data_IF_106226628498
#
_entry.id   IF_106226628498
#
_cell.length_a   1.000
_cell.length_b   1.000
_cell.length_c   1.000
_cell.angle_alpha   90.00
_cell.angle_beta   90.00
_cell.angle_gamma   90.00
#
_symmetry.space_group_name_H-M   'P 1'
#
loop_
_entity.id
_entity.type
_entity.pdbx_description
1 polymer ?
2 non-polymer ?
3 non-polymer ?
4 non-polymer ?
5 non-polymer ?
6 water ?
#
# COMPACT_ATOMS: atom_id res chain seq x y z
N UNK A 14 -12.74 0.83 -28.89
CA UNK A 14 -11.56 1.16 -28.00
C UNK A 14 -11.93 2.15 -26.90
N UNK A 15 -12.99 1.83 -26.15
CA UNK A 15 -13.50 2.67 -25.07
C UNK A 15 -12.62 2.49 -23.83
N UNK A 16 -12.29 3.61 -23.17
CA UNK A 16 -11.43 3.63 -21.99
C UNK A 16 -12.30 3.94 -20.76
N UNK A 17 -12.52 2.92 -19.93
CA UNK A 17 -13.45 3.01 -18.80
C UNK A 17 -12.95 2.13 -17.65
N UNK A 18 -13.22 2.59 -16.43
CA UNK A 18 -13.03 1.81 -15.21
C UNK A 18 -14.38 1.34 -14.71
N UNK A 19 -14.68 0.05 -14.93
CA UNK A 19 -15.95 -0.56 -14.56
C UNK A 19 -15.80 -1.30 -13.23
N UNK A 20 -16.94 -1.52 -12.56
CA UNK A 20 -17.02 -2.41 -11.42
C UNK A 20 -17.15 -3.85 -11.92
N UNK A 21 -16.10 -4.67 -11.70
CA UNK A 21 -16.19 -6.10 -11.92
C UNK A 21 -16.72 -6.76 -10.64
N UNK A 22 -17.87 -7.43 -10.74
CA UNK A 22 -18.47 -8.13 -9.62
C UNK A 22 -18.03 -9.60 -9.65
N UNK A 23 -17.50 -10.09 -8.51
CA UNK A 23 -17.12 -11.48 -8.35
C UNK A 23 -18.39 -12.26 -7.97
N UNK A 48 -27.05 -10.91 7.62
CA UNK A 48 -26.12 -11.77 8.42
C UNK A 48 -24.68 -11.52 7.98
N UNK A 49 -24.38 -10.25 7.62
CA UNK A 49 -23.11 -9.89 7.01
C UNK A 49 -22.78 -8.43 7.32
N UNK A 50 -21.49 -8.09 7.16
CA UNK A 50 -21.02 -6.71 7.20
C UNK A 50 -20.28 -6.42 5.90
N UNK A 51 -20.82 -5.47 5.11
CA UNK A 51 -20.23 -5.07 3.84
C UNK A 51 -19.49 -3.75 4.04
N UNK A 52 -18.27 -3.66 3.47
CA UNK A 52 -17.47 -2.45 3.51
C UNK A 52 -16.57 -2.38 2.28
N UNK A 53 -16.26 -1.14 1.83
CA UNK A 53 -15.41 -0.89 0.69
C UNK A 53 -14.09 -0.26 1.13
N UNK A 54 -13.01 -0.58 0.41
CA UNK A 54 -11.67 -0.09 0.72
C UNK A 54 -11.07 0.55 -0.53
N UNK A 55 -10.54 1.77 -0.38
CA UNK A 55 -9.81 2.46 -1.42
C UNK A 55 -8.34 2.60 -1.03
N UNK A 56 -7.43 2.18 -1.92
CA UNK A 56 -6.01 2.44 -1.77
C UNK A 56 -5.55 3.39 -2.88
N UNK A 57 -4.94 4.52 -2.49
CA UNK A 57 -4.65 5.60 -3.42
C UNK A 57 -3.38 6.36 -2.99
N UNK A 58 -2.33 6.28 -3.83
CA UNK A 58 -1.16 7.14 -3.76
C UNK A 58 -1.55 8.43 -4.49
N UNK A 59 -1.71 9.53 -3.74
CA UNK A 59 -2.30 10.74 -4.30
C UNK A 59 -1.24 11.68 -4.88
N UNK A 60 0.05 11.36 -4.73
CA UNK A 60 1.19 12.13 -5.23
C UNK A 60 1.35 13.42 -4.43
N UNK A 61 2.39 13.46 -3.61
CA UNK A 61 2.76 14.63 -2.82
C UNK A 61 3.25 15.71 -3.77
N UNK A 62 2.76 16.96 -3.65
CA UNK A 62 3.20 18.03 -4.53
C UNK A 62 4.72 18.22 -4.43
N UNK A 63 5.28 18.08 -3.22
CA UNK A 63 6.69 18.23 -2.97
C UNK A 63 7.45 17.15 -3.73
N UNK A 64 6.96 15.90 -3.69
CA UNK A 64 7.57 14.79 -4.40
C UNK A 64 7.42 14.97 -5.91
N UNK A 65 6.28 15.55 -6.34
CA UNK A 65 6.03 15.88 -7.74
C UNK A 65 7.11 16.83 -8.25
N UNK A 66 7.28 17.95 -7.54
CA UNK A 66 8.15 19.05 -7.98
C UNK A 66 9.62 18.65 -7.85
N UNK A 67 9.95 17.81 -6.86
CA UNK A 67 11.30 17.31 -6.66
C UNK A 67 11.71 16.35 -7.78
N UNK A 68 10.71 15.79 -8.50
CA UNK A 68 10.94 14.83 -9.57
C UNK A 68 10.16 15.24 -10.81
N UNK A 69 10.39 16.48 -11.28
CA UNK A 69 9.60 17.08 -12.36
C UNK A 69 9.88 16.38 -13.69
N UNK A 70 11.03 15.70 -13.80
CA UNK A 70 11.41 14.97 -15.00
C UNK A 70 10.42 13.85 -15.31
N UNK A 71 9.69 13.36 -14.30
CA UNK A 71 8.70 12.30 -14.48
C UNK A 71 7.44 12.82 -15.17
N UNK A 72 7.21 14.14 -15.14
CA UNK A 72 5.95 14.74 -15.57
C UNK A 72 6.18 15.69 -16.74
N UNK A 73 7.19 15.39 -17.57
CA UNK A 73 7.52 16.14 -18.78
C UNK A 73 6.36 16.06 -19.78
N UNK A 74 5.65 14.92 -19.79
CA UNK A 74 4.54 14.67 -20.68
C UNK A 74 3.30 15.50 -20.33
N UNK A 75 3.25 16.08 -19.13
CA UNK A 75 2.06 16.74 -18.63
C UNK A 75 2.01 18.20 -19.06
N UNK A 76 0.79 18.71 -19.32
CA UNK A 76 0.54 20.13 -19.49
C UNK A 76 0.76 20.81 -18.14
N UNK A 77 1.43 21.99 -18.15
CA UNK A 77 1.92 22.62 -16.92
C UNK A 77 0.79 22.87 -15.93
N UNK A 78 -0.39 23.42 -16.34
CA UNK A 78 -1.46 23.73 -15.39
C UNK A 78 -2.01 22.57 -14.56
N UNK A 79 -1.94 21.33 -15.08
CA UNK A 79 -2.57 20.19 -14.44
C UNK A 79 -1.73 19.69 -13.25
N UNK A 80 -0.50 20.21 -13.09
CA UNK A 80 0.42 19.73 -12.08
C UNK A 80 0.24 20.47 -10.75
N UNK A 81 -0.33 21.67 -10.76
CA UNK A 81 -0.48 22.50 -9.57
C UNK A 81 -1.40 21.82 -8.55
N UNK A 82 -1.06 21.96 -7.26
CA UNK A 82 -1.85 21.40 -6.17
C UNK A 82 -3.26 22.00 -6.18
N UNK A 83 -3.37 23.29 -6.51
CA UNK A 83 -4.65 23.99 -6.57
C UNK A 83 -5.56 23.36 -7.64
N UNK A 84 -4.95 22.75 -8.67
CA UNK A 84 -5.69 22.03 -9.70
C UNK A 84 -5.96 20.58 -9.27
N UNK A 85 -4.95 19.93 -8.68
CA UNK A 85 -4.98 18.49 -8.44
C UNK A 85 -5.92 18.12 -7.29
N UNK A 86 -5.86 18.86 -6.17
CA UNK A 86 -6.56 18.44 -4.97
C UNK A 86 -8.07 18.35 -5.20
N UNK A 87 -8.74 19.38 -5.77
CA UNK A 87 -10.19 19.30 -6.00
C UNK A 87 -10.62 18.06 -6.79
N UNK A 88 -9.79 17.65 -7.77
CA UNK A 88 -10.05 16.45 -8.56
C UNK A 88 -9.95 15.20 -7.69
N UNK A 89 -8.89 15.13 -6.87
CA UNK A 89 -8.64 13.98 -6.00
C UNK A 89 -9.77 13.88 -4.97
N UNK A 90 -10.18 15.02 -4.39
CA UNK A 90 -11.26 15.06 -3.41
C UNK A 90 -12.59 14.63 -4.06
N UNK A 91 -12.82 15.06 -5.31
CA UNK A 91 -14.01 14.70 -6.06
C UNK A 91 -14.10 13.19 -6.26
N UNK A 92 -12.96 12.57 -6.58
CA UNK A 92 -12.86 11.12 -6.73
C UNK A 92 -13.27 10.41 -5.43
N UNK A 93 -12.65 10.83 -4.32
CA UNK A 93 -12.88 10.24 -3.00
C UNK A 93 -14.37 10.37 -2.66
N UNK A 94 -14.93 11.57 -2.89
CA UNK A 94 -16.33 11.84 -2.63
C UNK A 94 -17.22 10.93 -3.49
N UNK A 95 -16.85 10.79 -4.77
CA UNK A 95 -17.65 10.03 -5.74
C UNK A 95 -17.74 8.56 -5.33
N UNK A 96 -16.60 7.96 -4.97
CA UNK A 96 -16.53 6.54 -4.67
C UNK A 96 -17.10 6.24 -3.28
N UNK A 97 -16.95 7.19 -2.35
CA UNK A 97 -17.57 7.13 -1.04
C UNK A 97 -17.20 5.81 -0.34
N UNK A 98 -15.91 5.46 -0.37
CA UNK A 98 -15.44 4.22 0.22
C UNK A 98 -15.55 4.30 1.74
N UNK A 99 -15.71 3.13 2.39
CA UNK A 99 -15.85 3.07 3.84
C UNK A 99 -14.48 3.25 4.51
N UNK A 100 -13.43 2.75 3.85
CA UNK A 100 -12.06 2.87 4.35
C UNK A 100 -11.17 3.45 3.26
N UNK A 101 -10.39 4.49 3.61
CA UNK A 101 -9.38 5.07 2.74
C UNK A 101 -7.99 4.72 3.26
N UNK A 102 -7.16 4.12 2.38
CA UNK A 102 -5.74 3.95 2.62
C UNK A 102 -4.95 4.78 1.61
N UNK A 103 -4.40 5.92 2.06
CA UNK A 103 -3.75 6.87 1.17
C UNK A 103 -2.24 6.86 1.42
N UNK A 104 -1.47 7.10 0.35
CA UNK A 104 -0.02 7.26 0.42
C UNK A 104 0.36 8.62 -0.18
N UNK A 105 1.57 9.09 0.16
CA UNK A 105 2.09 10.38 -0.26
C UNK A 105 1.14 11.51 0.16
N UNK A 106 0.67 11.43 1.42
CA UNK A 106 -0.17 12.45 2.02
C UNK A 106 0.75 13.48 2.66
N UNK A 107 0.87 14.66 2.03
CA UNK A 107 1.78 15.70 2.47
C UNK A 107 1.23 16.36 3.74
N UNK A 108 2.10 16.56 4.74
CA UNK A 108 1.68 16.98 6.08
C UNK A 108 0.95 18.32 6.02
N UNK A 109 1.59 19.33 5.42
CA UNK A 109 1.04 20.69 5.40
C UNK A 109 -0.32 20.68 4.71
N UNK A 110 -0.42 20.00 3.55
CA UNK A 110 -1.66 19.91 2.80
C UNK A 110 -2.70 19.10 3.58
N UNK A 111 -2.25 18.08 4.32
CA UNK A 111 -3.12 17.24 5.11
C UNK A 111 -3.82 18.06 6.19
N UNK A 112 -3.04 18.88 6.93
CA UNK A 112 -3.56 19.71 7.99
C UNK A 112 -4.51 20.79 7.48
N UNK A 113 -4.14 21.42 6.35
CA UNK A 113 -4.83 22.59 5.83
C UNK A 113 -6.11 22.20 5.09
N UNK A 114 -6.06 21.15 4.26
CA UNK A 114 -7.11 20.87 3.28
C UNK A 114 -7.63 19.44 3.35
N UNK A 115 -6.73 18.45 3.31
CA UNK A 115 -7.13 17.06 3.08
C UNK A 115 -7.93 16.55 4.28
N UNK A 116 -7.39 16.70 5.49
CA UNK A 116 -8.04 16.16 6.69
C UNK A 116 -9.39 16.83 6.91
N UNK A 117 -9.48 18.19 6.93
CA UNK A 117 -10.78 18.85 7.07
C UNK A 117 -11.83 18.42 6.04
N UNK A 118 -11.41 18.22 4.78
CA UNK A 118 -12.30 17.78 3.72
C UNK A 118 -12.81 16.37 3.98
N UNK A 119 -11.92 15.48 4.43
CA UNK A 119 -12.29 14.10 4.70
C UNK A 119 -13.20 14.01 5.92
N UNK A 120 -12.91 14.80 6.97
CA UNK A 120 -13.74 14.83 8.17
C UNK A 120 -15.16 15.26 7.80
N UNK A 121 -15.29 16.21 6.86
CA UNK A 121 -16.58 16.72 6.41
C UNK A 121 -17.40 15.63 5.73
N UNK A 122 -16.71 14.68 5.06
CA UNK A 122 -17.36 13.57 4.38
C UNK A 122 -17.73 12.45 5.35
N UNK A 123 -17.38 12.61 6.63
CA UNK A 123 -17.76 11.67 7.67
C UNK A 123 -16.66 10.66 8.01
N UNK A 124 -15.42 10.94 7.57
CA UNK A 124 -14.28 10.07 7.82
C UNK A 124 -13.58 10.46 9.12
N UNK A 125 -13.18 9.46 9.90
CA UNK A 125 -12.18 9.61 10.95
C UNK A 125 -10.81 9.27 10.38
N UNK A 126 -9.84 10.18 10.54
CA UNK A 126 -8.55 10.08 9.87
C UNK A 126 -7.42 9.86 10.89
N UNK A 127 -6.53 8.90 10.58
CA UNK A 127 -5.32 8.62 11.33
C UNK A 127 -4.13 8.74 10.37
N UNK A 128 -3.08 9.46 10.80
CA UNK A 128 -1.95 9.82 9.95
C UNK A 128 -0.66 9.30 10.58
N UNK A 129 0.29 8.88 9.72
CA UNK A 129 1.65 8.57 10.13
C UNK A 129 2.61 9.13 9.07
N UNK A 130 3.32 10.20 9.45
CA UNK A 130 4.27 10.86 8.57
C UNK A 130 5.57 10.07 8.53
N UNK A 131 6.26 10.11 7.38
CA UNK A 131 7.62 9.59 7.27
C UNK A 131 8.51 10.41 8.21
N UNK A 132 9.62 9.79 8.66
CA UNK A 132 10.39 10.27 9.81
C UNK A 132 11.61 11.09 9.39
N UNK A 133 11.76 11.41 8.10
CA UNK A 133 12.99 12.02 7.62
C UNK A 133 12.80 13.47 7.19
N UNK A 134 13.42 13.81 6.06
CA UNK A 134 13.39 15.14 5.48
C UNK A 134 12.14 15.32 4.63
N UNK A 135 11.48 14.20 4.29
CA UNK A 135 10.31 14.21 3.43
C UNK A 135 9.05 14.24 4.27
N UNK A 136 8.26 15.34 4.23
CA UNK A 136 7.05 15.47 5.06
C UNK A 136 5.78 14.97 4.37
N UNK A 137 5.78 13.69 4.01
CA UNK A 137 4.59 13.00 3.53
C UNK A 137 4.48 11.68 4.29
N UNK A 138 3.32 11.03 4.20
CA UNK A 138 3.08 9.81 4.95
C UNK A 138 1.85 9.05 4.47
N UNK A 139 1.45 8.08 5.31
CA UNK A 139 0.27 7.26 5.10
C UNK A 139 -0.86 7.74 5.99
N UNK A 140 -2.08 7.66 5.47
CA UNK A 140 -3.29 7.88 6.25
C UNK A 140 -4.21 6.68 6.07
N UNK A 141 -4.84 6.26 7.18
CA UNK A 141 -5.96 5.34 7.12
C UNK A 141 -7.17 6.10 7.67
N UNK A 142 -8.21 6.21 6.83
CA UNK A 142 -9.44 6.89 7.18
C UNK A 142 -10.60 5.90 7.07
N UNK A 143 -11.60 6.06 7.94
CA UNK A 143 -12.77 5.19 7.94
C UNK A 143 -14.00 6.02 8.32
N UNK A 144 -15.17 5.59 7.84
CA UNK A 144 -16.43 6.25 8.15
C UNK A 144 -16.82 6.00 9.61
N UNK A 145 -17.16 7.07 10.34
CA UNK A 145 -17.64 6.99 11.71
C UNK A 145 -18.81 6.02 11.83
N UNK A 146 -19.71 6.06 10.84
CA UNK A 146 -20.94 5.29 10.83
C UNK A 146 -20.68 3.79 10.71
N UNK A 147 -19.52 3.40 10.18
CA UNK A 147 -19.23 2.00 9.88
C UNK A 147 -18.35 1.34 10.94
N UNK A 148 -17.47 2.10 11.61
CA UNK A 148 -16.51 1.51 12.54
C UNK A 148 -16.28 2.38 13.78
N UNK A 149 -15.87 1.70 14.86
CA UNK A 149 -15.24 2.31 16.02
C UNK A 149 -13.77 1.94 16.04
N UNK A 150 -12.93 2.85 16.56
CA UNK A 150 -11.49 2.66 16.61
C UNK A 150 -11.11 1.91 17.89
N UNK A 151 -10.42 0.77 17.75
CA UNK A 151 -9.96 0.00 18.90
C UNK A 151 -8.51 0.37 19.23
N UNK A 152 -7.64 0.46 18.22
CA UNK A 152 -6.24 0.83 18.43
C UNK A 152 -5.62 1.43 17.16
N UNK A 153 -4.65 2.31 17.38
CA UNK A 153 -3.80 2.90 16.34
C UNK A 153 -2.38 2.43 16.61
N UNK A 154 -1.74 1.85 15.58
CA UNK A 154 -0.44 1.21 15.73
C UNK A 154 0.47 1.67 14.59
N UNK A 155 1.20 2.79 14.76
CA UNK A 155 2.15 3.27 13.75
C UNK A 155 3.40 2.40 13.74
N UNK A 156 4.01 2.28 12.56
CA UNK A 156 5.26 1.54 12.38
C UNK A 156 6.26 2.49 11.73
N UNK A 157 7.41 2.69 12.40
CA UNK A 157 8.55 3.40 11.83
C UNK A 157 9.57 2.36 11.38
N UNK A 158 9.93 2.38 10.08
CA UNK A 158 10.89 1.42 9.54
C UNK A 158 12.31 1.86 9.86
N UNK A 159 12.50 3.15 10.17
CA UNK A 159 13.79 3.68 10.56
C UNK A 159 14.15 3.22 11.97
N UNK A 160 15.29 2.53 12.11
CA UNK A 160 15.85 2.15 13.38
C UNK A 160 17.26 2.74 13.48
N UNK A 161 17.53 3.64 14.44
CA UNK A 161 18.84 4.29 14.53
C UNK A 161 19.95 3.31 14.93
N UNK A 162 19.57 2.21 15.60
CA UNK A 162 20.50 1.21 16.13
C UNK A 162 20.84 0.15 15.07
N UNK A 163 20.14 0.16 13.92
CA UNK A 163 20.35 -0.84 12.87
C UNK A 163 20.67 -0.12 11.56
N UNK A 164 21.90 -0.30 11.06
CA UNK A 164 22.44 0.40 9.90
C UNK A 164 21.60 0.13 8.65
N UNK A 165 21.13 -1.12 8.50
CA UNK A 165 20.31 -1.52 7.37
C UNK A 165 19.08 -0.62 7.25
N UNK A 166 18.44 -0.31 8.40
CA UNK A 166 17.16 0.38 8.45
C UNK A 166 17.39 1.88 8.64
N UNK A 167 17.93 2.54 7.61
CA UNK A 167 18.29 3.95 7.65
C UNK A 167 17.33 4.80 6.81
N UNK A 168 16.21 4.20 6.38
CA UNK A 168 15.24 4.86 5.50
C UNK A 168 14.01 5.29 6.30
N UNK A 169 13.33 6.33 5.79
CA UNK A 169 12.33 7.09 6.52
C UNK A 169 10.91 6.55 6.35
N UNK A 170 10.75 5.42 5.63
CA UNK A 170 9.44 4.90 5.29
C UNK A 170 8.69 4.47 6.55
N UNK A 171 7.35 4.42 6.47
CA UNK A 171 6.49 4.10 7.60
C UNK A 171 5.34 3.21 7.16
N UNK A 172 4.67 2.63 8.17
CA UNK A 172 3.40 1.95 8.01
C UNK A 172 2.40 2.40 9.07
N UNK A 173 1.16 1.95 8.94
CA UNK A 173 0.11 2.25 9.91
C UNK A 173 -0.84 1.07 9.96
N UNK A 174 -1.22 0.67 11.19
CA UNK A 174 -2.12 -0.45 11.41
C UNK A 174 -3.20 -0.02 12.40
N UNK A 175 -4.47 -0.09 11.96
CA UNK A 175 -5.62 0.17 12.82
C UNK A 175 -6.35 -1.14 13.11
N UNK A 176 -6.89 -1.26 14.33
CA UNK A 176 -7.87 -2.28 14.66
C UNK A 176 -9.23 -1.60 14.79
N UNK A 177 -10.18 -2.02 13.93
CA UNK A 177 -11.48 -1.38 13.84
C UNK A 177 -12.57 -2.37 14.28
N UNK A 178 -13.56 -1.87 15.03
CA UNK A 178 -14.75 -2.61 15.39
C UNK A 178 -15.88 -2.22 14.46
N UNK A 179 -16.35 -3.12 13.57
CA UNK A 179 -17.53 -2.85 12.75
C UNK A 179 -18.74 -2.51 13.61
N UNK A 180 -19.48 -1.46 13.23
CA UNK A 180 -20.68 -1.06 13.94
C UNK A 180 -21.87 -1.84 13.42
N UNK A 181 -22.20 -2.95 14.09
CA UNK A 181 -23.40 -3.74 13.85
C UNK A 181 -23.91 -4.25 15.19
N UNK A 182 -25.23 -4.54 15.35
CA UNK A 182 -25.76 -5.09 16.60
C UNK A 182 -25.33 -6.55 16.84
N UNK A 186 -19.45 -9.14 17.06
CA UNK A 186 -18.76 -9.11 15.74
C UNK A 186 -17.25 -8.98 15.95
N UNK A 187 -16.42 -9.73 15.17
CA UNK A 187 -14.96 -9.61 15.30
C UNK A 187 -14.41 -8.31 14.71
N UNK A 188 -13.24 -7.90 15.21
CA UNK A 188 -12.56 -6.70 14.73
C UNK A 188 -11.96 -6.94 13.35
N UNK A 189 -11.67 -5.85 12.63
CA UNK A 189 -10.97 -5.90 11.36
C UNK A 189 -9.68 -5.08 11.49
N UNK A 190 -8.57 -5.67 11.05
CA UNK A 190 -7.26 -5.03 11.06
C UNK A 190 -6.97 -4.46 9.67
N UNK A 191 -6.76 -3.14 9.60
CA UNK A 191 -6.45 -2.46 8.34
C UNK A 191 -5.02 -1.92 8.43
N UNK A 192 -4.17 -2.33 7.46
CA UNK A 192 -2.78 -1.91 7.38
C UNK A 192 -2.56 -1.12 6.08
N UNK A 193 -1.63 -0.16 6.14
CA UNK A 193 -1.27 0.69 5.00
C UNK A 193 0.23 0.99 5.10
N UNK A 194 0.91 1.04 3.95
CA UNK A 194 2.33 1.39 3.91
C UNK A 194 2.71 1.97 2.55
N UNK A 195 3.91 2.58 2.52
CA UNK A 195 4.61 2.97 1.31
C UNK A 195 6.07 2.55 1.48
N UNK A 196 6.46 1.44 0.85
CA UNK A 196 7.79 0.86 1.02
C UNK A 196 8.84 1.68 0.26
N UNK A 197 10.11 1.53 0.67
CA UNK A 197 11.26 2.17 0.06
C UNK A 197 11.19 2.06 -1.46
N UNK A 198 11.43 3.18 -2.16
CA UNK A 198 11.39 3.21 -3.61
C UNK A 198 12.67 2.61 -4.20
N UNK A 199 13.83 3.03 -3.69
CA UNK A 199 15.14 2.71 -4.27
C UNK A 199 15.12 1.28 -4.82
N UNK A 200 15.15 1.08 -6.15
CA UNK A 200 15.08 -0.25 -6.75
C UNK A 200 16.13 -1.28 -6.30
N UNK A 201 17.34 -0.81 -5.98
CA UNK A 201 18.47 -1.70 -5.68
C UNK A 201 18.29 -2.39 -4.32
N UNK A 202 17.73 -1.68 -3.34
CA UNK A 202 17.81 -2.10 -1.94
C UNK A 202 16.61 -2.97 -1.55
N UNK A 203 16.57 -4.19 -2.10
CA UNK A 203 15.54 -5.16 -1.79
C UNK A 203 15.69 -5.76 -0.39
N UNK A 204 16.91 -5.67 0.16
CA UNK A 204 17.16 -6.07 1.54
C UNK A 204 16.35 -5.19 2.48
N UNK A 205 16.34 -3.87 2.22
CA UNK A 205 15.60 -2.94 3.07
C UNK A 205 14.10 -3.15 2.88
N UNK A 206 13.67 -3.34 1.62
CA UNK A 206 12.26 -3.53 1.31
C UNK A 206 11.68 -4.69 2.12
N UNK A 207 12.37 -5.84 2.08
CA UNK A 207 11.90 -7.05 2.73
C UNK A 207 11.86 -6.88 4.24
N UNK A 208 12.83 -6.15 4.80
CA UNK A 208 12.89 -5.92 6.24
C UNK A 208 11.75 -4.99 6.66
N UNK A 209 11.48 -3.97 5.84
CA UNK A 209 10.37 -3.06 6.07
C UNK A 209 9.05 -3.84 6.05
N UNK A 210 8.89 -4.70 5.04
CA UNK A 210 7.70 -5.54 4.93
C UNK A 210 7.56 -6.41 6.18
N UNK A 211 8.68 -7.01 6.62
CA UNK A 211 8.70 -7.88 7.80
C UNK A 211 8.23 -7.13 9.04
N UNK A 212 8.63 -5.86 9.17
CA UNK A 212 8.25 -5.03 10.31
C UNK A 212 6.75 -4.77 10.31
N UNK A 213 6.17 -4.55 9.12
CA UNK A 213 4.73 -4.33 8.99
C UNK A 213 3.97 -5.61 9.35
N UNK A 214 4.44 -6.75 8.81
CA UNK A 214 3.80 -8.04 9.06
C UNK A 214 3.85 -8.38 10.54
N UNK A 215 4.97 -8.08 11.20
CA UNK A 215 5.15 -8.31 12.63
C UNK A 215 4.12 -7.51 13.44
N UNK A 216 3.89 -6.25 13.05
CA UNK A 216 2.92 -5.40 13.73
C UNK A 216 1.53 -5.99 13.58
N UNK A 217 1.18 -6.40 12.35
CA UNK A 217 -0.13 -6.98 12.06
C UNK A 217 -0.33 -8.24 12.90
N UNK A 218 0.67 -9.12 12.94
CA UNK A 218 0.64 -10.36 13.71
C UNK A 218 0.26 -10.06 15.17
N UNK A 219 0.80 -8.97 15.70
CA UNK A 219 0.53 -8.58 17.07
C UNK A 219 -0.90 -8.06 17.23
N UNK A 220 -1.31 -7.12 16.36
CA UNK A 220 -2.58 -6.41 16.50
C UNK A 220 -3.76 -7.34 16.20
N UNK A 221 -3.61 -8.21 15.19
CA UNK A 221 -4.72 -9.00 14.66
C UNK A 221 -4.94 -10.28 15.46
N UNK A 222 -4.00 -10.63 16.36
CA UNK A 222 -4.11 -11.83 17.19
C UNK A 222 -5.34 -11.75 18.10
N UNK A 223 -6.09 -12.86 18.18
CA UNK A 223 -7.32 -12.92 18.95
C UNK A 223 -7.15 -13.87 20.14
N UNK A 224 -8.15 -13.90 21.02
CA UNK A 224 -8.14 -14.72 22.22
C UNK A 224 -8.21 -16.21 21.87
N UNK A 225 -8.75 -16.54 20.69
CA UNK A 225 -8.89 -17.91 20.23
C UNK A 225 -7.65 -18.37 19.45
N UNK A 226 -6.62 -17.53 19.37
CA UNK A 226 -5.32 -17.93 18.84
C UNK A 226 -5.21 -17.76 17.32
N UNK A 227 -6.29 -17.31 16.68
CA UNK A 227 -6.31 -17.04 15.26
C UNK A 227 -6.24 -15.52 15.04
N UNK A 228 -6.01 -15.11 13.79
CA UNK A 228 -5.99 -13.70 13.43
C UNK A 228 -7.39 -13.26 13.01
N UNK A 229 -7.74 -12.00 13.32
CA UNK A 229 -8.97 -11.39 12.84
C UNK A 229 -8.80 -11.04 11.37
N UNK A 230 -9.89 -10.74 10.62
CA UNK A 230 -9.77 -10.36 9.21
C UNK A 230 -8.80 -9.19 8.99
N UNK A 231 -7.93 -9.31 7.96
CA UNK A 231 -6.90 -8.34 7.67
C UNK A 231 -7.12 -7.78 6.26
N UNK A 232 -7.01 -6.45 6.13
CA UNK A 232 -6.89 -5.78 4.84
C UNK A 232 -5.59 -4.97 4.87
N UNK A 233 -4.62 -5.36 4.02
CA UNK A 233 -3.33 -4.69 3.90
C UNK A 233 -3.23 -3.99 2.55
N UNK A 234 -3.28 -2.64 2.57
CA UNK A 234 -3.16 -1.81 1.39
C UNK A 234 -1.77 -1.16 1.33
N UNK A 235 -1.43 -0.59 0.17
CA UNK A 235 -0.29 0.31 0.09
C UNK A 235 0.44 0.26 -1.24
N UNK A 236 1.44 1.15 -1.33
CA UNK A 236 2.40 1.21 -2.41
C UNK A 236 3.64 0.44 -1.97
N UNK A 237 3.83 -0.76 -2.52
CA UNK A 237 4.91 -1.66 -2.11
C UNK A 237 6.12 -1.50 -3.02
N UNK A 238 6.02 -0.65 -4.06
CA UNK A 238 7.11 -0.37 -4.98
C UNK A 238 7.70 -1.68 -5.51
N UNK A 239 6.83 -2.68 -5.70
CA UNK A 239 7.20 -4.01 -6.17
C UNK A 239 6.12 -4.49 -7.14
N UNK A 240 6.53 -5.20 -8.20
CA UNK A 240 5.65 -5.53 -9.30
C UNK A 240 5.09 -6.94 -9.09
N UNK A 241 3.94 -7.29 -9.72
CA UNK A 241 3.38 -8.63 -9.59
C UNK A 241 4.39 -9.69 -10.05
N UNK A 242 4.43 -10.82 -9.33
CA UNK A 242 5.32 -11.93 -9.64
C UNK A 242 6.75 -11.73 -9.13
N UNK A 243 7.05 -10.55 -8.56
CA UNK A 243 8.35 -10.29 -7.97
C UNK A 243 8.51 -11.14 -6.70
N UNK A 244 9.75 -11.44 -6.27
CA UNK A 244 9.96 -12.16 -5.01
C UNK A 244 9.17 -11.59 -3.82
N UNK A 245 9.20 -10.26 -3.66
CA UNK A 245 8.49 -9.61 -2.55
C UNK A 245 6.99 -9.87 -2.67
N UNK A 246 6.44 -9.70 -3.88
CA UNK A 246 5.02 -9.97 -4.12
C UNK A 246 4.71 -11.43 -3.81
N UNK A 247 5.56 -12.34 -4.33
CA UNK A 247 5.41 -13.77 -4.12
C UNK A 247 5.39 -14.11 -2.64
N UNK A 248 6.27 -13.47 -1.87
CA UNK A 248 6.35 -13.69 -0.43
C UNK A 248 5.00 -13.38 0.22
N UNK A 249 4.40 -12.24 -0.16
CA UNK A 249 3.13 -11.80 0.44
C UNK A 249 2.05 -12.83 0.13
N UNK A 250 2.00 -13.32 -1.12
CA UNK A 250 0.95 -14.21 -1.59
C UNK A 250 1.11 -15.61 -1.00
N UNK A 251 2.35 -16.13 -0.98
CA UNK A 251 2.62 -17.53 -0.65
C UNK A 251 2.86 -17.71 0.86
N UNK A 252 3.35 -16.66 1.54
CA UNK A 252 3.75 -16.76 2.92
C UNK A 252 5.07 -17.52 3.10
N UNK A 253 5.84 -17.59 2.00
CA UNK A 253 7.13 -18.26 1.97
C UNK A 253 7.99 -17.58 0.90
N UNK A 254 9.30 -17.46 1.17
CA UNK A 254 10.27 -17.02 0.17
C UNK A 254 11.61 -17.68 0.45
N UNK A 255 12.13 -18.40 -0.55
CA UNK A 255 13.50 -18.86 -0.58
C UNK A 255 14.35 -17.80 -1.27
N UNK A 256 15.17 -17.07 -0.50
CA UNK A 256 15.83 -15.87 -0.98
C UNK A 256 17.34 -16.10 -1.13
N UNK A 257 17.78 -17.37 -1.10
CA UNK A 257 19.19 -17.68 -1.22
C UNK A 257 19.64 -17.42 -2.67
N UNK A 258 20.72 -16.65 -2.82
CA UNK A 258 21.30 -16.35 -4.12
C UNK A 258 20.54 -15.28 -4.90
N UNK A 259 19.60 -14.60 -4.22
CA UNK A 259 18.74 -13.61 -4.84
C UNK A 259 19.43 -12.25 -4.76
N UNK A 260 19.77 -11.60 -5.89
CA UNK A 260 20.30 -10.23 -5.86
C UNK A 260 19.30 -9.26 -5.24
N UNK A 261 19.83 -8.26 -4.52
CA UNK A 261 19.00 -7.35 -3.74
C UNK A 261 18.10 -6.52 -4.66
N UNK A 262 18.56 -6.26 -5.90
CA UNK A 262 17.78 -5.47 -6.85
C UNK A 262 16.62 -6.24 -7.47
N UNK A 263 16.67 -7.58 -7.42
CA UNK A 263 15.66 -8.43 -8.03
C UNK A 263 14.43 -8.58 -7.15
N UNK A 264 14.52 -8.21 -5.86
CA UNK A 264 13.45 -8.43 -4.89
C UNK A 264 12.17 -7.76 -5.35
N UNK A 265 12.26 -6.50 -5.79
CA UNK A 265 11.11 -5.65 -6.11
C UNK A 265 10.59 -5.92 -7.52
N UNK A 266 11.50 -6.30 -8.43
CA UNK A 266 11.16 -6.46 -9.84
C UNK A 266 11.07 -5.13 -10.58
N UNK A 267 11.50 -4.04 -9.92
CA UNK A 267 11.60 -2.73 -10.54
C UNK A 267 12.69 -2.76 -11.61
N UNK A 268 12.56 -1.87 -12.61
CA UNK A 268 13.52 -1.78 -13.71
C UNK A 268 14.90 -1.37 -13.17
N UNK A 269 15.90 -2.21 -13.46
CA UNK A 269 17.31 -1.94 -13.17
C UNK A 269 18.18 -2.99 -13.87
N UNK A 270 19.49 -2.74 -13.91
CA UNK A 270 20.43 -3.57 -14.64
C UNK A 270 20.53 -4.98 -14.04
N UNK A 271 20.78 -5.03 -12.71
CA UNK A 271 20.96 -6.26 -11.94
C UNK A 271 22.40 -6.77 -12.01
N UNK A 272 23.25 -6.17 -12.85
CA UNK A 272 24.67 -6.46 -12.87
C UNK A 272 25.32 -5.91 -11.61
N UNK A 273 26.34 -6.64 -11.11
CA UNK A 273 27.19 -6.19 -10.03
C UNK A 273 26.47 -6.01 -8.69
N UNK A 274 25.33 -6.70 -8.52
CA UNK A 274 24.55 -6.58 -7.29
C UNK A 274 24.92 -7.71 -6.34
N UNK A 275 24.99 -7.38 -5.04
CA UNK A 275 25.29 -8.38 -4.02
C UNK A 275 24.03 -9.19 -3.75
N UNK A 276 24.26 -10.40 -3.25
CA UNK A 276 23.21 -11.39 -2.99
C UNK A 276 22.70 -11.15 -1.56
N UNK A 277 21.44 -11.52 -1.31
CA UNK A 277 20.82 -11.32 -0.01
C UNK A 277 21.57 -12.12 1.06
N UNK A 278 21.81 -11.48 2.21
CA UNK A 278 22.44 -12.11 3.35
C UNK A 278 21.44 -13.02 4.08
N UNK A 279 21.98 -14.06 4.73
CA UNK A 279 21.22 -14.97 5.56
C UNK A 279 21.70 -14.79 7.01
N UNK A 280 20.91 -14.20 7.94
CA UNK A 280 19.58 -13.62 7.66
C UNK A 280 19.67 -12.24 7.00
N UNK A 281 18.53 -11.73 6.53
CA UNK A 281 18.47 -10.46 5.83
C UNK A 281 18.71 -9.32 6.84
N UNK A 282 18.08 -9.41 8.01
CA UNK A 282 18.20 -8.40 9.06
C UNK A 282 18.80 -9.03 10.32
N UNK A 283 19.45 -8.24 11.20
CA UNK A 283 20.13 -8.79 12.37
C UNK A 283 19.19 -9.15 13.52
N UNK A 284 19.61 -10.01 14.48
CA UNK A 284 18.76 -10.42 15.59
C UNK A 284 18.17 -9.29 16.45
N UNK A 285 18.86 -8.16 16.54
CA UNK A 285 18.47 -7.09 17.45
C UNK A 285 17.25 -6.31 16.92
N UNK A 286 16.74 -6.66 15.73
CA UNK A 286 15.46 -6.15 15.25
C UNK A 286 14.32 -6.74 16.08
N UNK A 287 14.51 -7.97 16.57
CA UNK A 287 13.55 -8.64 17.43
C UNK A 287 12.37 -9.24 16.67
N UNK A 288 12.59 -9.52 15.38
CA UNK A 288 11.58 -10.15 14.53
C UNK A 288 12.18 -11.46 13.98
N UNK A 289 11.39 -12.53 14.03
CA UNK A 289 11.83 -13.85 13.61
C UNK A 289 11.74 -13.97 12.09
N UNK A 290 12.22 -15.11 11.56
CA UNK A 290 12.15 -15.42 10.13
C UNK A 290 10.72 -15.77 9.72
N UNK A 291 9.80 -15.86 10.69
CA UNK A 291 8.36 -16.01 10.44
C UNK A 291 7.66 -14.66 10.52
N UNK A 292 8.44 -13.57 10.62
CA UNK A 292 7.95 -12.19 10.60
C UNK A 292 6.98 -11.94 11.75
N UNK A 293 7.33 -12.42 12.95
CA UNK A 293 6.60 -12.10 14.18
C UNK A 293 7.62 -11.62 15.21
N UNK A 294 7.16 -10.79 16.15
CA UNK A 294 7.97 -10.36 17.27
C UNK A 294 8.37 -11.57 18.11
N UNK A 295 9.58 -11.53 18.67
CA UNK A 295 10.06 -12.59 19.54
C UNK A 295 10.88 -11.96 20.67
N UNK A 296 10.89 -12.62 21.83
CA UNK A 296 11.71 -12.20 22.95
C UNK A 296 13.18 -12.42 22.54
N UNK A 297 13.95 -11.32 22.49
CA UNK A 297 15.37 -11.38 22.18
C UNK A 297 16.11 -12.09 23.31
N UNK A 298 17.05 -12.97 22.92
CA UNK A 298 17.93 -13.68 23.83
C UNK A 298 19.32 -13.09 23.71
N UNK A 299 20.01 -12.87 24.85
CA UNK A 299 21.40 -12.44 24.86
C UNK A 299 22.24 -13.50 24.15
N UNK A 300 23.15 -13.13 23.22
CA UNK A 300 23.98 -14.11 22.52
C UNK A 300 25.07 -14.72 23.41
N UNK A 327 19.30 -22.00 7.28
CA UNK A 327 18.12 -21.97 6.39
C UNK A 327 17.77 -20.54 6.01
N UNK A 328 17.79 -20.27 4.69
CA UNK A 328 17.54 -18.95 4.13
C UNK A 328 16.12 -18.85 3.60
N UNK A 329 15.13 -18.97 4.50
CA UNK A 329 13.74 -18.98 4.12
C UNK A 329 12.94 -18.00 4.99
N UNK A 330 12.22 -17.08 4.34
CA UNK A 330 11.31 -16.17 5.00
C UNK A 330 9.91 -16.79 5.02
N UNK A 331 9.12 -16.42 6.03
CA UNK A 331 7.76 -16.90 6.18
C UNK A 331 6.90 -15.85 6.89
N UNK A 332 5.58 -15.96 6.68
CA UNK A 332 4.58 -15.30 7.51
C UNK A 332 3.41 -16.26 7.69
N UNK A 333 2.54 -15.98 8.67
CA UNK A 333 1.50 -16.90 9.10
C UNK A 333 0.13 -16.55 8.51
N UNK A 334 0.08 -15.53 7.64
CA UNK A 334 -1.18 -15.06 7.08
C UNK A 334 -1.53 -15.85 5.81
N UNK A 335 -2.81 -15.75 5.43
CA UNK A 335 -3.34 -16.30 4.19
C UNK A 335 -3.95 -15.15 3.38
N UNK A 336 -3.14 -14.54 2.51
CA UNK A 336 -3.49 -13.28 1.86
C UNK A 336 -3.73 -13.48 0.36
N UNK A 337 -4.84 -12.90 -0.11
CA UNK A 337 -5.17 -12.82 -1.54
C UNK A 337 -5.01 -11.38 -2.01
N UNK A 338 -4.80 -11.20 -3.32
CA UNK A 338 -4.77 -9.89 -3.96
C UNK A 338 -6.12 -9.63 -4.61
N UNK A 339 -6.62 -8.40 -4.47
CA UNK A 339 -7.89 -8.00 -5.06
C UNK A 339 -7.78 -8.08 -6.58
N UNK A 340 -6.65 -7.63 -7.13
CA UNK A 340 -6.45 -7.54 -8.57
C UNK A 340 -5.62 -8.72 -9.08
N UNK A 341 -5.94 -9.15 -10.32
CA UNK A 341 -5.31 -10.30 -10.96
C UNK A 341 -4.04 -9.91 -11.70
N UNK A 342 -3.90 -8.61 -12.02
CA UNK A 342 -2.69 -8.01 -12.57
C UNK A 342 -2.60 -8.15 -14.09
N UNK A 343 -3.50 -8.95 -14.70
CA UNK A 343 -3.52 -9.18 -16.13
C UNK A 343 -4.97 -9.25 -16.61
N UNK A 344 -5.26 -8.60 -17.75
CA UNK A 344 -6.60 -8.62 -18.33
C UNK A 344 -6.87 -10.00 -18.92
N UNK A 345 -8.02 -10.65 -18.58
CA UNK A 345 -8.24 -12.04 -18.94
C UNK A 345 -8.29 -12.32 -20.44
N UNK A 346 -8.95 -11.44 -21.21
CA UNK A 346 -9.13 -11.63 -22.64
C UNK A 346 -7.78 -11.64 -23.36
N UNK A 347 -6.94 -10.63 -23.06
CA UNK A 347 -5.76 -10.31 -23.85
C UNK A 347 -4.47 -10.79 -23.17
N UNK A 348 -4.44 -10.76 -21.83
CA UNK A 348 -3.25 -11.07 -21.06
C UNK A 348 -2.32 -9.88 -20.89
N UNK A 349 -2.82 -8.68 -21.24
CA UNK A 349 -2.07 -7.44 -21.10
C UNK A 349 -2.04 -7.05 -19.63
N UNK A 350 -0.87 -6.62 -19.08
CA UNK A 350 -0.78 -6.28 -17.67
C UNK A 350 -1.55 -5.02 -17.28
N UNK A 351 -2.17 -5.05 -16.09
CA UNK A 351 -2.74 -3.88 -15.45
C UNK A 351 -1.61 -2.98 -14.96
N UNK A 352 -1.86 -1.67 -14.94
CA UNK A 352 -0.92 -0.71 -14.35
C UNK A 352 -1.67 0.09 -13.28
N UNK A 353 -0.93 0.52 -12.25
CA UNK A 353 -1.47 1.35 -11.17
C UNK A 353 -0.77 2.72 -11.17
N UNK A 354 0.35 2.86 -11.90
CA UNK A 354 1.08 4.12 -12.01
C UNK A 354 1.57 4.30 -13.45
N UNK A 355 1.47 5.55 -13.96
CA UNK A 355 1.92 5.90 -15.30
C UNK A 355 2.49 7.32 -15.30
N UNK A 356 3.79 7.46 -15.63
CA UNK A 356 4.39 8.77 -15.86
C UNK A 356 5.47 8.64 -16.94
N UNK A 357 6.32 9.66 -17.11
CA UNK A 357 7.28 9.72 -18.21
C UNK A 357 8.20 8.49 -18.25
N UNK A 358 8.49 7.90 -17.08
CA UNK A 358 9.51 6.86 -16.99
C UNK A 358 8.98 5.50 -16.54
N UNK A 359 7.69 5.40 -16.15
CA UNK A 359 7.19 4.16 -15.56
C UNK A 359 5.72 3.93 -15.90
N UNK A 360 5.37 2.66 -16.20
CA UNK A 360 4.00 2.19 -16.34
C UNK A 360 3.90 0.77 -15.78
N UNK A 361 3.62 0.65 -14.48
CA UNK A 361 3.69 -0.61 -13.76
C UNK A 361 2.58 -0.67 -12.70
N UNK A 362 2.36 -1.88 -12.15
CA UNK A 362 1.60 -2.09 -10.92
C UNK A 362 2.57 -2.13 -9.74
N UNK A 363 2.40 -1.22 -8.77
CA UNK A 363 3.13 -1.25 -7.50
C UNK A 363 2.16 -1.11 -6.32
N UNK A 364 0.86 -0.91 -6.61
CA UNK A 364 -0.16 -0.73 -5.58
C UNK A 364 -0.99 -2.01 -5.48
N UNK A 365 -1.39 -2.36 -4.25
CA UNK A 365 -2.14 -3.58 -3.99
C UNK A 365 -3.14 -3.36 -2.86
N UNK A 366 -4.26 -4.09 -2.94
CA UNK A 366 -5.11 -4.36 -1.79
C UNK A 366 -5.05 -5.87 -1.52
N UNK A 367 -4.39 -6.26 -0.43
CA UNK A 367 -4.38 -7.63 0.03
C UNK A 367 -5.44 -7.80 1.12
N UNK A 368 -5.98 -9.03 1.24
CA UNK A 368 -7.00 -9.34 2.24
C UNK A 368 -6.90 -10.81 2.63
N UNK A 369 -7.34 -11.12 3.87
CA UNK A 369 -7.42 -12.49 4.35
C UNK A 369 -8.53 -13.23 3.59
N UNK A 370 -8.18 -14.40 3.03
CA UNK A 370 -9.11 -15.21 2.27
C UNK A 370 -9.35 -16.55 2.99
N UNK A 388 -11.00 -13.96 7.38
CA UNK A 388 -11.82 -14.54 6.30
C UNK A 388 -12.82 -13.54 5.73
N UNK A 389 -12.41 -12.83 4.68
CA UNK A 389 -13.27 -11.88 3.97
C UNK A 389 -13.60 -12.43 2.59
N UNK A 390 -14.72 -11.96 2.03
CA UNK A 390 -15.17 -12.30 0.69
C UNK A 390 -15.14 -11.03 -0.17
N UNK A 391 -14.46 -11.09 -1.32
CA UNK A 391 -14.40 -9.98 -2.25
C UNK A 391 -15.62 -10.00 -3.15
N UNK A 392 -16.45 -8.95 -3.05
CA UNK A 392 -17.67 -8.82 -3.84
C UNK A 392 -17.36 -8.21 -5.21
N UNK A 393 -16.51 -7.18 -5.24
CA UNK A 393 -16.23 -6.45 -6.47
C UNK A 393 -14.95 -5.63 -6.36
N UNK A 394 -14.44 -5.21 -7.53
CA UNK A 394 -13.27 -4.34 -7.65
C UNK A 394 -13.46 -3.40 -8.84
N UNK A 395 -12.88 -2.20 -8.75
CA UNK A 395 -12.90 -1.24 -9.84
C UNK A 395 -11.74 -1.55 -10.78
N UNK A 396 -12.06 -1.98 -12.02
CA UNK A 396 -11.07 -2.46 -12.97
C UNK A 396 -10.02 -1.40 -13.24
N UNK A 397 -8.77 -1.83 -13.41
CA UNK A 397 -7.64 -0.96 -13.71
C UNK A 397 -7.54 -0.77 -15.23
N UNK A 398 -6.45 -0.15 -15.70
CA UNK A 398 -6.24 0.14 -17.11
C UNK A 398 -4.91 -0.43 -17.58
N UNK A 399 -4.74 -0.51 -18.91
CA UNK A 399 -3.48 -0.88 -19.54
C UNK A 399 -2.61 0.36 -19.73
N UNK A 400 -1.31 0.15 -19.98
CA UNK A 400 -0.38 1.22 -20.30
C UNK A 400 -0.86 1.97 -21.54
N UNK A 401 -1.35 1.23 -22.54
CA UNK A 401 -1.79 1.79 -23.81
C UNK A 401 -3.01 2.69 -23.58
N UNK A 402 -3.93 2.25 -22.71
CA UNK A 402 -5.12 3.03 -22.35
C UNK A 402 -4.71 4.37 -21.77
N UNK A 403 -3.70 4.36 -20.88
CA UNK A 403 -3.32 5.56 -20.15
C UNK A 403 -2.57 6.54 -21.05
N UNK A 404 -1.85 6.03 -22.06
CA UNK A 404 -1.16 6.89 -23.00
C UNK A 404 -2.13 7.45 -24.04
N UNK A 405 -3.32 6.84 -24.19
CA UNK A 405 -4.38 7.40 -25.01
C UNK A 405 -4.89 8.72 -24.41
N UNK A 406 -4.85 8.84 -23.08
CA UNK A 406 -5.25 10.07 -22.39
C UNK A 406 -4.01 10.87 -22.00
N UNK A 407 -2.87 10.58 -22.65
CA UNK A 407 -1.63 11.35 -22.55
C UNK A 407 -0.99 11.21 -21.16
N UNK A 408 -1.17 10.04 -20.53
CA UNK A 408 -0.47 9.71 -19.29
C UNK A 408 -1.08 10.38 -18.06
N UNK A 409 -0.42 10.18 -16.91
CA UNK A 409 -0.88 10.66 -15.62
C UNK A 409 0.23 11.50 -14.97
N UNK A 410 -0.09 12.58 -14.20
CA UNK A 410 -1.45 13.12 -14.12
C UNK A 410 -1.85 13.82 -15.42
N UNK A 411 -3.16 14.06 -15.59
CA UNK A 411 -3.70 14.81 -16.72
C UNK A 411 -4.80 15.73 -16.20
N UNK A 412 -5.50 16.41 -17.10
CA UNK A 412 -6.48 17.43 -16.74
C UNK A 412 -7.71 16.83 -16.08
N UNK A 413 -7.89 15.50 -16.14
CA UNK A 413 -9.06 14.83 -15.59
C UNK A 413 -8.71 13.89 -14.43
N UNK A 414 -7.47 13.34 -14.40
CA UNK A 414 -7.02 12.46 -13.33
C UNK A 414 -5.71 13.01 -12.75
N UNK A 415 -5.74 13.34 -11.45
CA UNK A 415 -4.78 14.27 -10.85
C UNK A 415 -3.75 13.57 -9.96
N UNK A 416 -3.55 12.26 -10.15
CA UNK A 416 -2.39 11.58 -9.59
C UNK A 416 -1.68 10.80 -10.69
N UNK A 417 -0.40 10.46 -10.45
CA UNK A 417 0.35 9.59 -11.36
C UNK A 417 0.06 8.12 -11.03
N UNK A 418 -0.77 7.89 -10.00
CA UNK A 418 -1.34 6.58 -9.71
C UNK A 418 -2.84 6.59 -9.98
N UNK A 419 -3.41 5.38 -10.17
CA UNK A 419 -4.85 5.17 -10.19
C UNK A 419 -5.30 4.69 -8.82
N UNK A 420 -6.50 5.10 -8.33
CA UNK A 420 -7.04 4.57 -7.08
C UNK A 420 -7.51 3.13 -7.24
N UNK A 421 -7.12 2.27 -6.30
CA UNK A 421 -7.62 0.90 -6.20
C UNK A 421 -8.87 0.92 -5.32
N UNK A 422 -9.88 0.14 -5.68
CA UNK A 422 -11.14 0.13 -4.96
C UNK A 422 -11.71 -1.29 -4.95
N UNK A 423 -12.10 -1.75 -3.75
CA UNK A 423 -12.63 -3.09 -3.55
C UNK A 423 -13.83 -3.04 -2.61
N UNK A 424 -14.81 -3.92 -2.88
CA UNK A 424 -15.97 -4.11 -2.03
C UNK A 424 -15.85 -5.47 -1.35
N UNK A 425 -15.86 -5.47 0.00
CA UNK A 425 -15.66 -6.69 0.78
C UNK A 425 -16.94 -7.04 1.55
N UNK A 426 -17.08 -8.33 1.87
CA UNK A 426 -18.13 -8.83 2.75
C UNK A 426 -17.50 -9.66 3.86
N UNK A 427 -17.88 -9.35 5.10
CA UNK A 427 -17.55 -10.17 6.26
C UNK A 427 -18.80 -10.96 6.66
N UNK A 428 -18.76 -12.28 6.45
CA UNK A 428 -19.85 -13.18 6.80
C UNK A 428 -19.74 -13.49 8.29
N UNK A 429 -20.84 -13.27 9.04
CA UNK A 429 -20.85 -13.42 10.49
C UNK A 429 -21.43 -14.79 10.85
X LIG B 1 7.13 5.33 -7.85
X LIG B 1 6.34 5.96 -6.16
X LIG B 1 7.24 7.72 -6.37
X LIG B 1 5.50 4.07 -5.80
X LIG B 1 4.47 6.92 -6.15
X LIG B 1 7.43 5.92 -4.49
X LIG B 1 8.40 6.96 -4.43
X LIG B 1 8.52 7.69 -5.75
X LIG B 1 8.04 8.10 -3.48
X LIG B 1 8.41 7.77 -2.04
X LIG B 1 9.83 7.70 -1.89
X LIG B 1 8.74 9.25 -4.00
X LIG B 1 9.01 9.08 -5.41
X LIG B 1 12.68 8.73 -9.08
X LIG B 1 11.36 8.52 -9.20
X LIG B 1 10.53 8.66 -8.15
X LIG B 1 11.02 9.00 -6.93
X LIG B 1 12.39 9.21 -6.79
X LIG B 1 13.22 9.07 -7.89
X LIG B 1 14.55 9.27 -7.78
X LIG B 1 12.62 9.53 -5.51
X LIG B 1 11.42 9.52 -4.89
X LIG B 1 10.46 9.20 -5.74
X LIG B 1 5.59 3.32 -6.34
X LIG B 1 4.03 7.00 -6.96
X LIG B 1 9.38 6.58 -4.15
X LIG B 1 9.24 7.16 -6.39
X LIG B 1 6.95 8.28 -3.54
X LIG B 1 7.98 6.81 -1.76
X LIG B 1 8.00 8.53 -1.38
X LIG B 1 10.03 7.51 -1.05
X LIG B 1 8.43 9.81 -5.99
X LIG B 1 10.95 8.25 -10.17
X LIG B 1 14.96 9.53 -6.89
X LIG B 1 15.16 9.16 -8.59
X LIG B 1 11.27 9.74 -3.85
X LIG C 1 5.27 8.76 -6.26
X LIG D 1 4.08 10.14 -30.36
X LIG D 1 4.40 9.80 -29.02
X LIG D 1 3.29 8.96 -28.42
X LIG D 1 3.73 8.46 -27.14
X LIG D 1 2.02 9.76 -28.14
X LIG D 1 0.86 8.92 -28.25
X LIG D 1 2.24 10.25 -26.71
X LIG D 1 1.08 10.46 -25.95
X LIG D 1 3.04 9.11 -26.08
X LIG D 1 4.00 9.54 -25.07
X LIG D 1 4.33 10.83 -24.69
X LIG D 1 5.24 10.86 -23.74
X LIG D 1 5.54 9.52 -23.47
X LIG D 1 6.42 8.89 -22.55
X LIG D 1 7.22 9.56 -21.70
X LIG D 1 6.45 7.54 -22.56
X LIG D 1 5.65 6.87 -23.40
X LIG D 1 4.79 7.36 -24.30
X LIG D 1 4.78 8.71 -24.28
X LIG D 1 4.74 10.72 -30.61
X LIG D 1 5.23 9.30 -29.00
X LIG D 1 4.50 10.62 -28.49
X LIG D 1 3.10 8.20 -29.01
X LIG D 1 1.95 10.52 -28.77
X LIG D 1 0.71 8.38 -28.95
X LIG D 1 2.78 11.09 -26.72
X LIG D 1 1.29 10.49 -25.13
X LIG D 1 2.41 8.48 -25.67
X LIG D 1 3.95 11.60 -25.07
X LIG D 1 7.24 10.43 -21.71
X LIG D 1 7.72 9.11 -21.13
X LIG D 1 5.72 5.92 -23.36
X LIG E 1 25.06 -3.82 -4.65
X LIG F 1 11.57 9.97 -1.20
X LIG G 1 -1.36 9.67 -26.77
#
# INVERSE_FOLDING_TARGET
>A
SNAEPSSKRRKHQGVIKRNWEYICSHDKEKTKILGDKNVDPKCEDSENKFDFSVMSYNILSQDLLEDNSHLYRHCRRPVLHWSFRFPNILKEIKHFDADVLCLQEVQEDHYGAEIRPSLESLGYHCEYKMRTGRKPDGCAICFKHSKFSLLSVNPVEFFRPDISLLDRDNVGLVLLLQPKIPYAACPAICVANTHLLYNPRRGDIKLTQLAMLLAEISSVAHQKDGSFCPIVMCGDFNSVPGSPLYSFIKEGKLNYEGLPIGKVSGQEQSSRGQRILSIPIWPPNLGISQNCVYEVQQVPKVEKTDSDLTQTQLKQTEVLVTAEKLSSNLQHHFSLSSVYSHYFPDTGIPEVTTCHSRSAITVDYIFYSAEKEDVAGHPGAEVALVGGLKLLARLSLLTEQDLWTVNGLPNENNSSDHLPLLAKFRLEL
>B hetero
1 KL2 O2V V O2' O1V O3V O3' C3' C2' C4' C5' O5' O4' C1' N1 C2 N3 C4 C5 C6 N6 N7 C8 N9 HOV1 HOV3 H3' H2' H4' H5'1 H5'2 HO5' H1' H2 HN6A HN6 H8
>C hetero
1 MG MG
>D hetero
1 ADN O5' C5' C4' O4' C3' O3' C2' O2' C1' N9 C8 N7 C5 C6 N6 N1 C2 N3 C4 HO5' H5'1 H5'2 H4' H3' HO3' H2' HO2' H1' H8 HN61 HN62 H2
>E hetero
1 K K
>F hetero
1 K K
>G hetero
1 K K
#
